data_IF_142705799114
#
_entry.id   IF_142705799114
#
_cell.length_a   1.000
_cell.length_b   1.000
_cell.length_c   1.000
_cell.angle_alpha   90.00
_cell.angle_beta   90.00
_cell.angle_gamma   90.00
#
_symmetry.space_group_name_H-M   'P 1'
#
loop_
_entity.id
_entity.type
_entity.pdbx_description
1 polymer ?
#
# COMPACT_ATOMS: atom_id res chain seq x y z
N UNK A 1 -4.31 -11.06 4.55
CA UNK A 1 -4.11 -9.46 3.35
C UNK A 1 -2.88 -9.74 2.29
N UNK A 2 -1.74 -10.25 3.07
CA UNK A 2 -0.50 -10.10 1.75
C UNK A 2 -0.95 -10.97 0.86
N UNK A 3 -1.84 -12.27 0.94
CA UNK A 3 -2.78 -12.50 -0.70
C UNK A 3 -2.87 -12.09 -1.48
N UNK A 4 -3.96 -11.07 -0.79
CA UNK A 4 -4.63 -10.66 -1.60
C UNK A 4 -3.87 -8.76 -2.35
N UNK A 5 -2.65 -8.67 -1.60
CA UNK A 5 -2.04 -7.84 -2.59
C UNK A 5 -1.00 -8.32 -3.21
N UNK A 6 -0.38 -9.72 -2.96
CA UNK A 6 -0.13 -10.10 -4.36
C UNK A 6 -0.84 -10.26 -5.97
N UNK A 7 -2.02 -9.90 -5.72
CA UNK A 7 -3.06 -10.26 -7.03
C UNK A 7 -2.96 -9.14 -7.14
N UNK A 8 -2.40 -7.39 -6.50
CA UNK A 8 -2.34 -6.52 -7.38
C UNK A 8 -1.11 -6.19 -8.13
N UNK A 9 -1.66 -5.77 -9.75
CA UNK A 9 -0.73 -6.20 -10.91
C UNK A 9 0.33 -4.61 -10.97
N UNK A 10 0.25 -3.89 -9.81
CA UNK A 10 0.57 -2.31 -10.08
C UNK A 10 1.94 -2.89 -8.68
N UNK A 11 1.58 -3.49 -7.51
CA UNK A 11 2.27 -3.98 -6.65
C UNK A 11 3.13 -4.32 -6.78
N UNK A 12 4.63 -4.34 -6.96
CA UNK A 12 5.58 -5.10 -7.31
C UNK A 12 6.42 -5.98 -6.17
N UNK A 13 6.32 -5.43 -4.86
CA UNK A 13 7.04 -6.53 -3.90
C UNK A 13 6.21 -5.82 -2.63
N UNK A 14 6.59 -6.95 -1.41
CA UNK A 14 6.08 -6.73 -0.05
C UNK A 14 7.17 -7.05 0.47
N UNK A 15 6.47 -6.29 1.30
CA UNK A 15 7.96 -6.68 2.73
C UNK A 15 6.94 -6.21 3.72
N UNK A 16 6.50 -7.39 4.27
CA UNK A 16 5.95 -7.17 5.86
C UNK A 16 6.92 -7.01 7.38
N UNK A 17 6.83 -5.24 7.58
CA UNK A 17 7.63 -5.00 8.32
C UNK A 17 7.51 -5.19 10.03
N UNK A 18 6.07 -5.24 10.39
CA UNK A 18 6.12 -5.48 11.91
C UNK A 18 4.57 -5.93 12.01
N UNK A 19 3.64 -6.19 13.10
CA UNK A 19 2.19 -6.60 13.10
C UNK A 19 1.42 -5.73 12.61
N UNK A 20 1.61 -4.45 12.58
CA UNK A 20 0.85 -3.00 12.59
C UNK A 20 0.84 -2.42 10.94
N UNK A 21 2.19 -2.59 10.33
CA UNK A 21 2.54 -2.00 8.92
C UNK A 21 3.01 -3.04 7.98
N UNK A 22 2.85 -2.63 6.72
CA UNK A 22 3.27 -3.77 5.51
C UNK A 22 3.43 -2.62 4.72
N UNK A 23 5.04 -2.70 4.50
CA UNK A 23 5.94 -1.64 3.08
C UNK A 23 5.41 -2.48 1.80
N UNK A 24 5.15 -1.58 1.52
CA UNK A 24 5.12 -1.93 -0.28
C UNK A 24 5.66 -1.44 -1.50
N UNK A 25 6.81 -2.07 -2.51
CA UNK A 25 6.68 -1.16 -3.28
C UNK A 25 5.69 -0.94 -4.77
N UNK A 26 5.41 -0.18 -5.36
CA UNK A 26 4.45 -0.10 -6.41
C UNK A 26 5.27 0.73 -8.00
N UNK A 27 4.74 0.97 -8.56
CA UNK A 27 5.12 1.18 -9.79
C UNK A 27 5.53 2.68 -9.98
N UNK A 28 4.61 3.92 -9.14
CA UNK A 28 4.61 5.09 -8.89
C UNK A 28 4.05 5.52 -7.74
N UNK A 29 4.77 5.79 -6.51
CA UNK A 29 4.70 5.83 -5.67
C UNK A 29 3.72 7.32 -5.11
N UNK A 30 4.56 8.24 -5.84
CA UNK A 30 3.44 9.36 -5.38
C UNK A 30 2.06 9.43 -6.75
N UNK A 31 2.00 8.69 -7.45
CA UNK A 31 0.91 8.54 -7.84
C UNK A 31 -0.18 7.80 -7.67
N UNK A 32 0.00 6.58 -7.11
CA UNK A 32 -0.24 5.89 -5.89
C UNK A 32 -1.15 6.47 -4.55
N UNK A 33 -0.10 7.10 -3.87
CA UNK A 33 -0.24 8.06 -2.79
C UNK A 33 -1.39 8.69 -2.88
N UNK A 34 -1.18 9.19 -3.74
CA UNK A 34 -2.48 10.81 -4.30
C UNK A 34 -4.04 9.93 -4.52
N UNK A 35 -3.69 8.76 -5.32
CA UNK A 35 -5.29 8.18 -5.84
C UNK A 35 -5.99 7.46 -4.30
N UNK A 36 -4.99 7.25 -3.74
CA UNK A 36 -5.02 6.36 -2.02
C UNK A 36 -5.86 7.17 -1.33
N UNK A 37 -5.11 8.60 -0.58
CA UNK A 37 -5.74 9.85 -0.85
C UNK A 37 -6.79 10.71 -1.08
N UNK A 38 -7.36 10.27 -2.34
CA UNK A 38 -8.54 10.86 -2.99
C UNK A 38 -9.38 9.79 -2.69
N UNK A 39 -9.77 8.71 -2.10
CA UNK A 39 -10.23 7.74 -1.98
C UNK A 39 -10.27 7.71 -0.36
N UNK A 40 -9.85 8.43 0.27
CA UNK A 40 -9.63 8.33 1.40
C UNK A 40 -9.00 6.86 2.73
N UNK A 41 -7.94 6.95 1.78
CA UNK A 41 -7.06 5.54 2.29
C UNK A 41 -5.81 6.87 2.92
N UNK A 42 -5.59 6.44 4.00
CA UNK A 42 -4.23 7.25 4.41
C UNK A 42 -3.05 6.33 4.28
N UNK A 43 -1.94 6.54 3.94
CA UNK A 43 -0.37 5.61 3.42
C UNK A 43 0.04 6.82 3.60
N UNK A 44 1.56 6.21 4.26
CA UNK A 44 2.72 7.11 4.30
C UNK A 44 3.64 6.73 3.05
N UNK A 45 4.37 7.96 2.20
CA UNK A 45 4.89 7.95 1.53
C UNK A 45 6.51 7.66 1.43
N UNK A 46 7.03 6.19 1.56
CA UNK A 46 8.77 6.35 1.59
C UNK A 46 9.42 6.47 1.01
N UNK A 47 8.81 6.86 -0.59
CA UNK A 47 10.28 7.09 -1.82
C UNK A 47 11.39 7.58 -1.33
N UNK A 48 11.42 8.78 -0.29
CA UNK A 48 12.59 9.18 -0.68
C UNK A 48 13.54 8.60 0.63
N UNK A 49 12.95 7.73 1.34
CA UNK A 49 14.05 6.96 2.49
C UNK A 49 14.51 5.99 1.83
N UNK A 50 15.97 6.09 2.14
CA UNK A 50 17.22 5.12 1.51
C UNK A 50 16.84 3.56 1.56
N UNK A 51 16.87 2.98 -0.23
CA UNK A 51 16.43 1.74 -0.09
C UNK A 51 14.61 1.57 -0.25
N UNK A 52 13.95 2.90 -0.01
CA UNK A 52 12.28 2.95 -0.05
C UNK A 52 12.02 3.62 -1.45
N UNK A 53 12.99 3.56 -2.64
CA UNK A 53 12.10 4.33 -3.82
C UNK A 53 10.89 3.46 -4.06
N UNK A 54 10.17 3.60 -4.45
CA UNK A 54 8.34 3.76 -4.88
C UNK A 54 7.76 2.76 -3.64
N UNK A 55 8.21 3.15 -2.62
CA UNK A 55 7.48 2.49 -1.53
C UNK A 55 6.52 3.33 -0.88
N UNK A 56 5.49 2.18 -0.19
CA UNK A 56 4.27 2.85 0.62
C UNK A 56 4.20 2.51 1.58
N UNK A 57 3.91 2.97 2.91
CA UNK A 57 3.87 1.90 4.06
C UNK A 57 1.70 2.29 4.56
N UNK A 58 1.82 0.84 4.68
CA UNK A 58 0.62 0.58 4.93
C UNK A 58 0.12 0.20 6.01
N UNK A 59 -0.78 0.95 6.83
CA UNK A 59 -1.20 0.47 8.02
C UNK A 59 -2.07 -0.60 8.07
N UNK A 60 -2.11 -2.01 8.80
CA UNK A 60 -2.91 -2.95 9.37
C UNK A 60 -4.01 -2.71 10.03
N UNK A 61 -5.07 -2.34 9.76
CA UNK A 61 -6.11 -1.86 10.65
C UNK A 61 -7.38 -3.18 11.01
N UNK A 62 -8.05 -2.64 11.05
CA UNK A 62 -9.26 -3.68 11.35
C UNK A 62 -9.56 -4.66 10.03
N UNK A 63 -10.63 -5.79 10.54
CA UNK A 63 -10.77 -6.42 9.34
C UNK A 63 -11.55 -5.40 8.13
N UNK A 64 -12.41 -4.45 8.44
CA UNK A 64 -13.38 -4.01 7.29
C UNK A 64 -12.33 -3.04 6.81
N UNK A 65 -11.27 -2.34 7.34
CA UNK A 65 -11.03 -1.54 6.89
C UNK A 65 -9.48 -2.00 6.27
N UNK A 66 -9.16 -3.17 6.12
CA UNK A 66 -8.65 -4.09 5.71
C UNK A 66 -9.07 -4.17 4.08
N UNK A 67 -10.64 -5.27 4.30
CA UNK A 67 -11.39 -5.01 2.95
C UNK A 67 -11.30 -4.01 2.05
N UNK A 68 -11.37 -2.68 2.98
CA UNK A 68 -11.86 -1.22 2.38
C UNK A 68 -10.71 -1.35 1.28
N UNK A 69 -9.47 -1.56 2.01
CA UNK A 69 -8.57 -1.17 1.47
C UNK A 69 -8.03 -2.12 0.73
N UNK A 70 -7.96 -3.28 0.47
CA UNK A 70 -8.09 -4.25 -0.86
C UNK A 70 -8.98 -3.85 -2.07
N UNK A 71 -10.30 -3.26 -1.65
CA UNK A 71 -11.45 -3.08 -2.29
C UNK A 71 -10.93 -2.22 -3.46
N UNK A 72 -10.27 -0.92 -2.52
CA UNK A 72 -9.38 0.24 -2.83
C UNK A 72 -8.90 -0.28 -3.91
N UNK A 73 -7.51 -0.61 -3.43
CA UNK A 73 -5.96 -1.26 -4.92
C UNK A 73 -6.72 -2.00 -6.26
N UNK A 74 -7.58 -2.80 -5.99
CA UNK A 74 -8.14 -3.23 -7.03
C UNK A 74 -8.73 -2.66 -8.20
N UNK A 75 -9.47 -1.64 -7.84
CA UNK A 75 -10.16 -0.26 -8.66
C UNK A 75 -8.49 1.15 -9.27
N UNK A 76 -7.87 0.59 -8.62
CA UNK A 76 -6.89 1.52 -9.30
C UNK A 76 -5.84 0.96 -10.46
#
# INVERSE_FOLDING_TARGET
MIREFKKIAWIEKLYPTDANFILIRVDNANLRYEQLKNKGIIVRNRTREDGCTNCLRITVGTAEENKRLINTLNTL
#
